data_IF_369796420561
#
_entry.id   IF_369796420561
#
_cell.length_a   1.000
_cell.length_b   1.000
_cell.length_c   1.000
_cell.angle_alpha   90.00
_cell.angle_beta   90.00
_cell.angle_gamma   90.00
#
_symmetry.space_group_name_H-M   'P 1'
#
loop_
_entity.id
_entity.type
_entity.pdbx_description
1 polymer ?
#
# COMPACT_ATOMS: atom_id res chain seq x y z
N UNK A 1 -9.86 8.95 -9.91
CA UNK A 1 -8.62 9.21 -10.18
C UNK A 1 -8.10 10.07 -8.44
N UNK A 2 -6.98 9.63 -7.89
CA UNK A 2 -6.39 10.14 -6.86
C UNK A 2 -6.12 11.63 -6.76
N UNK A 3 -6.36 11.99 -5.65
CA UNK A 3 -5.41 13.44 -5.59
C UNK A 3 -4.08 13.58 -5.66
N UNK A 4 -3.56 14.37 -5.94
CA UNK A 4 -1.84 14.27 -6.02
C UNK A 4 -1.35 14.56 -5.04
N UNK A 5 -1.33 14.72 -3.72
CA UNK A 5 -1.43 14.67 -2.50
C UNK A 5 -0.87 12.82 -2.25
N UNK A 6 -1.79 12.19 -2.82
CA UNK A 6 -1.62 10.91 -2.54
C UNK A 6 -0.98 10.22 -2.97
N UNK A 7 -0.93 10.60 -4.96
CA UNK A 7 -0.10 10.17 -5.71
C UNK A 7 1.86 10.68 -5.37
N UNK A 8 1.58 11.41 -4.71
CA UNK A 8 3.20 11.97 -4.10
C UNK A 8 3.37 11.03 -3.15
N UNK A 9 2.85 10.91 -1.89
CA UNK A 9 2.78 9.88 -1.16
C UNK A 9 2.45 8.40 -1.56
N UNK A 10 2.14 8.13 -2.38
CA UNK A 10 2.24 6.55 -2.42
C UNK A 10 3.48 6.26 -3.17
N UNK A 11 4.17 7.29 -3.87
CA UNK A 11 5.27 7.24 -4.83
C UNK A 11 6.51 7.49 -3.90
N UNK A 12 6.54 8.34 -2.80
CA UNK A 12 7.63 8.15 -1.67
C UNK A 12 7.32 6.87 -0.79
N UNK A 13 6.42 6.73 -0.46
CA UNK A 13 6.09 5.09 0.42
C UNK A 13 6.31 3.58 -0.56
N UNK A 14 6.66 4.21 -1.77
CA UNK A 14 6.75 2.99 -2.49
C UNK A 14 8.74 2.93 -2.77
N UNK A 15 9.13 3.69 -2.50
CA UNK A 15 10.59 3.75 -2.97
C UNK A 15 11.31 4.03 -1.84
N UNK A 16 10.12 3.98 -0.44
CA UNK A 16 10.67 3.24 0.94
C UNK A 16 10.80 2.20 0.91
N UNK A 17 9.60 1.13 0.52
CA UNK A 17 9.38 -0.09 0.21
C UNK A 17 10.11 -0.74 0.00
N UNK A 18 10.78 -0.16 -1.62
CA UNK A 18 11.80 -0.73 -1.74
C UNK A 18 13.32 -0.79 -1.68
N UNK A 19 13.66 0.23 -0.53
CA UNK A 19 14.76 0.60 0.16
C UNK A 19 14.55 -0.10 1.53
N UNK A 20 13.64 -0.29 2.42
CA UNK A 20 13.14 -0.35 3.73
C UNK A 20 11.88 -1.31 3.74
N UNK A 21 11.61 -2.63 2.96
CA UNK A 21 9.87 -3.02 3.40
C UNK A 21 9.56 -3.08 5.26
N UNK A 22 10.77 -3.07 5.89
CA UNK A 22 10.22 -3.65 7.47
C UNK A 22 10.36 -1.72 7.85
N UNK A 23 10.07 -0.57 7.52
CA UNK A 23 10.06 0.50 7.82
C UNK A 23 8.64 0.43 8.78
N UNK A 24 8.74 1.01 9.77
CA UNK A 24 7.59 0.75 10.75
C UNK A 24 6.67 1.90 9.88
N UNK A 25 6.40 2.92 9.61
CA UNK A 25 5.77 3.63 8.62
C UNK A 25 4.78 2.84 7.66
N UNK A 26 5.30 2.23 6.83
CA UNK A 26 4.52 1.56 5.78
C UNK A 26 3.17 0.20 6.58
N UNK A 27 3.77 -0.23 7.46
CA UNK A 27 2.82 -0.97 7.94
C UNK A 27 2.52 -2.31 7.19
N UNK A 28 4.00 -2.87 6.45
CA UNK A 28 3.59 -3.87 5.62
C UNK A 28 2.93 -4.77 6.04
N UNK A 29 2.18 -5.61 5.76
CA UNK A 29 1.71 -7.00 6.46
C UNK A 29 0.65 -7.68 5.12
N UNK A 30 0.80 -8.98 5.20
CA UNK A 30 -0.13 -9.70 4.56
C UNK A 30 -1.50 -9.61 5.31
N UNK A 31 -2.69 -9.31 4.06
CA UNK A 31 -4.31 -9.57 4.58
C UNK A 31 -5.17 -10.37 3.58
N UNK A 32 -5.11 -11.77 4.05
CA UNK A 32 -5.46 -12.39 3.24
C UNK A 32 -4.81 -12.69 2.13
N UNK A 33 -5.14 -12.82 0.93
CA UNK A 33 -4.44 -13.73 -0.34
C UNK A 33 -3.47 -11.87 -0.78
N UNK A 34 -3.36 -11.13 -0.42
CA UNK A 34 -2.57 -9.76 -0.71
C UNK A 34 -1.95 -9.58 0.36
N UNK A 35 -1.24 -8.32 0.21
CA UNK A 35 -0.19 -7.46 1.10
C UNK A 35 -0.71 -5.94 0.79
N UNK A 36 -1.07 -5.21 2.30
CA UNK A 36 -1.43 -3.89 2.60
C UNK A 36 -0.32 -3.09 2.94
N UNK A 37 0.02 -1.63 2.29
CA UNK A 37 1.13 -1.08 3.14
C UNK A 37 0.45 0.43 3.54
N UNK A 38 1.06 1.11 3.94
CA UNK A 38 -0.04 2.22 4.34
C UNK A 38 0.96 3.75 3.43
N UNK A 39 -0.25 4.26 2.80
CA UNK A 39 0.16 5.66 2.23
C UNK A 39 -0.32 6.86 2.85
N UNK A 40 0.06 7.19 4.38
CA UNK A 40 -0.38 8.08 4.99
C UNK A 40 -0.99 7.26 5.95
N UNK A 41 -2.07 8.50 6.43
CA UNK A 41 -2.63 8.04 7.51
C UNK A 41 -4.16 7.25 6.85
N UNK A 42 -4.99 7.71 6.08
CA UNK A 42 -5.99 7.31 5.56
C UNK A 42 -6.28 6.75 4.21
N UNK A 43 -4.91 6.18 3.72
CA UNK A 43 -4.58 5.63 2.50
C UNK A 43 -3.86 4.45 2.73
N UNK A 44 -4.23 3.34 1.60
CA UNK A 44 -3.58 2.08 1.84
C UNK A 44 -3.21 1.84 0.31
N UNK A 45 -2.00 0.90 -0.25
CA UNK A 45 -2.19 0.80 -1.21
C UNK A 45 -1.97 -1.21 -1.16
N UNK A 46 -2.49 -1.62 -1.62
CA UNK A 46 -2.91 -3.16 -2.04
C UNK A 46 -1.63 -3.51 -2.89
N UNK A 47 -1.34 -4.96 -2.82
CA UNK A 47 -0.68 -5.38 -3.65
C UNK A 47 -0.65 -6.92 -3.94
N UNK A 48 -0.02 -7.58 -4.69
CA UNK A 48 -0.20 -9.37 -4.72
C UNK A 48 1.82 -9.27 -4.85
N UNK A 49 1.75 -10.51 -4.43
CA UNK A 49 3.43 -11.48 -4.51
C UNK A 49 3.11 -11.86 -5.55
N UNK A 50 4.34 -11.63 -6.21
CA UNK A 50 4.84 -12.46 -7.60
C UNK A 50 6.22 -12.67 -7.24
N UNK A 51 6.43 -14.22 -7.26
CA UNK A 51 7.67 -14.77 -6.59
C UNK A 51 8.41 -13.84 -5.58
N UNK A 52 9.21 -12.92 -5.26
CA UNK A 52 10.03 -12.47 -4.12
C UNK A 52 10.00 -10.94 -4.45
N UNK A 53 8.91 -10.33 -5.50
CA UNK A 53 8.16 -9.20 -6.01
C UNK A 53 7.01 -8.69 -4.82
N UNK A 54 6.22 -7.66 -4.93
CA UNK A 54 5.65 -7.56 -4.59
C UNK A 54 4.92 -6.36 -6.02
N UNK A 55 3.58 -6.37 -6.07
CA UNK A 55 2.94 -5.85 -7.19
C UNK A 55 1.99 -5.00 -6.49
N UNK A 56 1.66 -3.29 -6.81
CA UNK A 56 0.42 -2.77 -6.11
C UNK A 56 -0.43 -2.51 -7.13
N UNK A 57 -1.08 -2.90 -6.61
CA UNK A 57 -2.55 -3.04 -8.12
C UNK A 57 -3.47 -2.18 -7.56
N UNK A 58 -3.43 -1.36 -6.34
CA UNK A 58 -4.39 -0.36 -6.19
C UNK A 58 -4.49 0.47 -4.79
N UNK A 59 -4.33 1.28 -4.81
CA UNK A 59 -4.90 2.73 -3.81
C UNK A 59 -6.04 2.77 -3.85
N UNK A 60 -6.29 3.43 -2.18
CA UNK A 60 -7.42 3.61 -2.33
C UNK A 60 -7.45 4.26 -0.69
N UNK A 61 -8.56 4.72 0.23
CA UNK A 61 -9.12 5.11 0.90
C UNK A 61 -9.63 3.82 2.25
N UNK A 62 -9.01 4.30 3.33
CA UNK A 62 -9.52 3.20 4.10
C UNK A 62 -11.07 2.98 4.14
N UNK A 63 -11.93 3.61 4.02
CA UNK A 63 -13.42 2.75 3.88
C UNK A 63 -13.63 1.79 2.48
N UNK A 64 -12.38 2.41 0.86
CA UNK A 64 -12.66 1.91 0.46
C UNK A 64 -12.14 -0.20 0.55
N UNK A 65 -10.75 0.49 1.15
CA UNK A 65 -9.92 -0.44 1.54
C UNK A 65 -10.66 -1.90 2.29
N UNK A 66 -11.71 -1.54 3.55
CA UNK A 66 -12.94 -2.47 4.52
C UNK A 66 -13.62 -2.82 3.52
N UNK A 67 -13.95 -2.12 2.55
CA UNK A 67 -14.98 -3.07 1.29
C UNK A 67 -13.95 -4.30 0.82
N UNK A 68 -13.04 -3.97 0.42
CA UNK A 68 -12.55 -4.64 -0.46
C UNK A 68 -11.36 -5.87 0.05
N UNK A 69 -11.60 -5.81 1.68
CA UNK A 69 -10.77 -6.64 2.84
C UNK A 69 -12.12 -7.76 3.13
N UNK A 70 -13.06 -7.26 3.00
CA UNK A 70 -13.92 -8.04 3.45
C UNK A 70 -14.45 -9.41 3.23
#
# INVERSE_FOLDING_TARGET
MLPKHVQELADRNFELLKSNPRHPSLHLKQVGRFWSARVGISWRALAVADGDDLVWFWIGSHTDYDKLIR
#
